data_IF_393761378075
#
_entry.id   IF_393761378075
#
_cell.length_a   1.000
_cell.length_b   1.000
_cell.length_c   1.000
_cell.angle_alpha   90.00
_cell.angle_beta   90.00
_cell.angle_gamma   90.00
#
_symmetry.space_group_name_H-M   'P 1'
#
loop_
_entity.id
_entity.type
_entity.pdbx_description
1 polymer ?
#
# COMPACT_ATOMS: atom_id res chain seq x y z
N UNK A 1 -23.59 1.66 -29.23
CA UNK A 1 -22.31 0.70 -29.55
C UNK A 1 -20.80 0.72 -28.88
N UNK A 2 -20.69 1.28 -27.37
CA UNK A 2 -19.42 1.26 -27.37
C UNK A 2 -18.38 0.95 -27.66
N UNK A 3 -17.52 1.57 -28.07
CA UNK A 3 -16.00 1.19 -29.15
C UNK A 3 -15.40 0.09 -28.67
N UNK A 4 -15.15 -0.93 -29.52
CA UNK A 4 -14.39 -1.93 -28.63
C UNK A 4 -12.95 -1.38 -28.52
N UNK A 5 -12.08 -0.75 -29.17
CA UNK A 5 -11.01 -0.20 -29.67
C UNK A 5 -10.46 0.99 -28.43
N UNK A 6 -11.17 1.45 -27.33
CA UNK A 6 -11.17 2.58 -26.78
C UNK A 6 -11.00 1.69 -25.38
N UNK A 7 -11.49 0.91 -25.40
CA UNK A 7 -11.38 0.17 -23.72
C UNK A 7 -10.35 -0.71 -23.30
N UNK A 8 -9.83 -1.41 -24.18
CA UNK A 8 -8.40 -1.73 -23.55
C UNK A 8 -7.10 -1.28 -23.35
N UNK A 9 -6.96 -0.35 -24.74
CA UNK A 9 -5.91 0.71 -24.52
C UNK A 9 -5.90 1.81 -23.48
N UNK A 10 -7.40 2.35 -23.09
CA UNK A 10 -7.51 2.84 -21.98
C UNK A 10 -7.48 2.16 -20.80
N UNK A 11 -7.54 0.85 -20.25
CA UNK A 11 -7.02 -0.13 -19.12
C UNK A 11 -5.74 -0.32 -19.27
N UNK A 12 -5.18 -0.35 -20.41
CA UNK A 12 -3.61 -0.67 -20.24
C UNK A 12 -2.62 0.67 -19.69
N UNK A 13 -3.13 1.78 -20.93
CA UNK A 13 -3.21 3.23 -19.80
C UNK A 13 -2.93 3.59 -18.53
N UNK A 14 -4.19 2.97 -18.27
CA UNK A 14 -4.38 3.12 -16.92
C UNK A 14 -3.35 1.94 -15.55
N UNK A 15 -3.88 0.96 -16.50
CA UNK A 15 -2.88 -0.04 -15.06
C UNK A 15 -1.47 0.16 -15.29
N UNK A 16 -0.82 0.53 -16.10
CA UNK A 16 0.87 0.32 -15.98
C UNK A 16 0.82 1.06 -15.22
N UNK A 17 0.46 2.67 -15.31
CA UNK A 17 1.19 3.59 -13.98
C UNK A 17 0.85 3.37 -12.60
N UNK A 18 -0.58 2.50 -12.85
CA UNK A 18 -0.92 2.41 -11.46
C UNK A 18 -0.08 1.42 -10.65
N UNK A 19 -0.04 0.16 -11.56
CA UNK A 19 0.83 -1.30 -11.05
C UNK A 19 2.93 -0.29 -10.87
N UNK A 20 3.06 0.77 -10.95
CA UNK A 20 4.24 1.10 -10.92
C UNK A 20 4.31 2.09 -9.61
N UNK A 21 3.25 2.70 -9.47
CA UNK A 21 3.36 3.86 -8.43
C UNK A 21 2.33 2.35 -7.08
N UNK A 22 1.98 1.72 -7.57
CA UNK A 22 1.70 0.41 -6.10
C UNK A 22 3.15 -0.11 -6.09
N UNK A 23 4.02 -0.65 -6.79
CA UNK A 23 5.41 -1.23 -6.59
C UNK A 23 5.87 -0.05 -6.41
N UNK A 24 6.15 0.68 -6.39
CA UNK A 24 7.18 1.62 -5.62
C UNK A 24 6.81 2.47 -4.10
N UNK A 25 5.38 2.19 -4.26
CA UNK A 25 5.21 3.04 -2.71
C UNK A 25 5.20 1.37 -1.85
N UNK A 26 4.73 0.44 -2.35
CA UNK A 26 4.88 -0.62 -1.63
C UNK A 26 6.55 -1.03 -1.12
N UNK A 27 7.30 -0.79 -2.22
CA UNK A 27 8.84 -0.82 -1.98
C UNK A 27 9.51 -0.03 -0.89
N UNK A 28 8.66 1.68 -0.82
CA UNK A 28 9.29 2.53 -0.20
C UNK A 28 9.11 2.14 0.94
N UNK A 29 7.50 1.65 1.49
CA UNK A 29 6.87 2.12 2.77
C UNK A 29 7.20 0.57 3.19
N UNK A 30 7.62 -0.68 2.73
CA UNK A 30 7.96 -1.93 3.38
C UNK A 30 9.84 -1.61 3.85
N UNK A 31 10.23 -0.88 3.05
CA UNK A 31 11.26 -0.68 3.44
C UNK A 31 11.83 0.07 4.40
N UNK A 32 11.30 1.46 4.80
CA UNK A 32 10.47 2.03 6.12
C UNK A 32 10.51 0.86 7.36
N UNK A 33 9.67 0.05 6.96
CA UNK A 33 8.62 -0.31 7.95
C UNK A 33 9.83 -1.57 8.66
N UNK A 34 10.99 -1.94 7.90
CA UNK A 34 11.93 -3.16 8.23
C UNK A 34 12.65 -2.27 9.81
N UNK A 35 13.13 -0.78 9.32
CA UNK A 35 13.78 -0.08 10.39
C UNK A 35 12.65 0.47 11.83
N UNK A 36 11.52 -0.19 11.72
CA UNK A 36 10.91 0.08 12.98
C UNK A 36 11.12 -0.97 14.44
N UNK A 37 11.71 -1.17 15.02
CA UNK A 37 12.36 -2.08 16.12
C UNK A 37 10.64 -2.06 16.67
N UNK A 38 9.85 -1.48 16.77
CA UNK A 38 8.87 -1.73 18.46
C UNK A 38 7.71 -2.47 17.12
N UNK A 39 8.12 -2.99 16.04
CA UNK A 39 6.88 -4.32 14.99
C UNK A 39 7.30 -5.45 15.23
N UNK A 40 6.51 -6.34 15.68
CA UNK A 40 7.16 -8.03 15.19
C UNK A 40 7.54 -8.29 13.90
N UNK A 41 8.19 -8.89 13.71
CA UNK A 41 9.00 -9.70 12.40
C UNK A 41 7.69 -10.17 11.77
N UNK A 42 7.39 -10.94 12.20
CA UNK A 42 5.71 -11.27 11.69
C UNK A 42 4.77 -10.62 11.19
N UNK A 43 4.71 -9.69 11.70
CA UNK A 43 3.78 -8.07 11.82
C UNK A 43 4.08 -7.57 10.17
N UNK A 44 5.20 -6.96 10.00
CA UNK A 44 5.88 -6.41 9.25
C UNK A 44 6.41 -7.25 7.88
N UNK A 45 6.31 -8.85 7.86
CA UNK A 45 6.07 -9.58 6.74
C UNK A 45 4.53 -10.14 6.07
N UNK A 46 3.95 -9.86 7.49
CA UNK A 46 2.14 -10.10 6.67
C UNK A 46 1.45 -8.74 6.03
N UNK A 47 1.99 -7.59 6.56
CA UNK A 47 1.24 -6.19 6.12
C UNK A 47 2.13 -5.99 5.05
N UNK A 48 3.41 -6.57 5.01
CA UNK A 48 4.72 -5.85 4.14
C UNK A 48 3.99 -6.56 2.50
N UNK A 49 4.00 -7.24 2.95
CA UNK A 49 2.88 -8.54 1.82
C UNK A 49 1.67 -8.59 1.47
N UNK A 50 0.95 -7.80 2.35
CA UNK A 50 -0.66 -7.86 2.20
C UNK A 50 -0.58 -6.58 1.37
N UNK A 51 0.00 -5.48 1.45
CA UNK A 51 0.44 -4.11 0.85
C UNK A 51 0.33 -4.82 -0.61
N UNK A 52 1.29 -4.84 -1.15
CA UNK A 52 1.77 -5.10 -2.70
C UNK A 52 0.55 -6.34 -3.47
N UNK A 53 0.05 -7.27 -2.60
CA UNK A 53 -0.48 -8.07 -3.10
C UNK A 53 -2.27 -7.66 -3.31
N UNK A 54 -3.05 -7.00 -2.14
CA UNK A 54 -3.84 -6.36 -2.50
C UNK A 54 -3.59 -5.47 -3.72
N UNK A 55 -2.75 -4.46 -3.52
CA UNK A 55 -3.10 -3.54 -5.14
C UNK A 55 -2.76 -4.81 -6.40
N UNK A 56 -2.18 -5.83 -6.40
CA UNK A 56 -2.11 -6.06 -7.71
C UNK A 56 -3.80 -6.72 -7.65
N UNK A 57 -4.52 -7.34 -6.54
CA UNK A 57 -5.72 -7.50 -6.87
C UNK A 57 -6.36 -6.75 -7.56
N UNK A 58 -6.56 -5.59 -6.81
CA UNK A 58 -7.26 -3.93 -7.42
C UNK A 58 -6.55 -3.71 -8.90
N UNK A 59 -5.86 -4.12 -9.35
CA UNK A 59 -5.62 -3.64 -11.38
C UNK A 59 -5.76 -5.46 -11.81
N UNK A 60 -5.76 -6.58 -11.12
CA UNK A 60 -6.19 -7.52 -11.59
C UNK A 60 -7.99 -7.61 -11.88
N UNK A 61 -8.09 -7.31 -11.03
CA UNK A 61 -9.97 -7.31 -10.86
C UNK A 61 -10.58 -6.37 -12.41
N UNK A 62 -9.86 -5.61 -12.09
CA UNK A 62 -10.21 -4.00 -13.52
C UNK A 62 -10.33 -5.35 -14.70
N UNK A 63 -9.00 -5.95 -14.93
CA UNK A 63 -9.10 -6.81 -15.91
C UNK A 63 -9.85 -7.61 -16.27
N UNK A 64 -10.57 -8.19 -15.11
CA UNK A 64 -11.58 -9.59 -14.87
C UNK A 64 -13.18 -9.32 -15.22
N UNK A 65 -13.18 -7.16 -14.16
CA UNK A 65 -14.25 -7.22 -15.03
C UNK A 65 -14.74 -7.18 -16.41
N UNK A 66 -13.62 -6.82 -17.28
CA UNK A 66 -13.45 -6.33 -18.49
C UNK A 66 -13.52 -7.72 -19.43
N UNK A 67 -12.90 -8.80 -19.15
CA UNK A 67 -13.13 -10.30 -19.50
C UNK A 67 -13.88 -11.26 -19.41
N UNK A 68 -14.50 -11.09 -17.95
CA UNK A 68 -15.68 -12.06 -17.42
C UNK A 68 -16.83 -11.27 -16.88
N UNK A 69 -16.78 -10.40 -16.66
CA UNK A 69 -18.12 -9.28 -16.63
C UNK A 69 -18.18 -9.23 -15.49
N UNK A 70 -19.63 -8.20 -15.01
CA UNK A 70 -19.82 -7.34 -13.61
C UNK A 70 -19.28 -8.14 -12.45
N UNK A 71 -19.30 -9.45 -11.97
CA UNK A 71 -19.66 -9.39 -10.95
C UNK A 71 -17.69 -9.76 -10.16
N UNK A 72 -17.11 -9.72 -11.14
CA UNK A 72 -15.36 -9.31 -10.21
C UNK A 72 -15.48 -7.68 -9.97
N UNK A 73 -16.45 -6.92 -10.26
CA UNK A 73 -16.59 -5.64 -9.35
C UNK A 73 -16.51 -5.76 -7.67
N UNK A 74 -17.22 -6.87 -6.98
CA UNK A 74 -16.87 -7.54 -5.48
C UNK A 74 -15.64 -7.47 -5.56
N UNK A 75 -15.02 -7.98 -6.12
CA UNK A 75 -13.61 -8.24 -6.12
C UNK A 75 -12.71 -7.26 -6.22
N UNK A 76 -13.14 -6.55 -6.73
CA UNK A 76 -11.61 -5.00 -7.58
C UNK A 76 -12.26 -3.75 -6.02
N UNK A 77 -13.52 -4.06 -5.38
CA UNK A 77 -14.01 -3.22 -4.14
C UNK A 77 -13.12 -3.44 -2.80
N UNK A 78 -13.08 -5.27 -2.52
CA UNK A 78 -12.66 -6.02 -1.39
C UNK A 78 -11.41 -5.53 -1.37
N UNK A 79 -10.85 -5.79 -2.70
CA UNK A 79 -9.03 -5.16 -2.97
C UNK A 79 -8.30 -4.26 -2.85
N UNK A 80 -9.76 -2.93 -3.17
CA UNK A 80 -9.25 -1.95 -2.83
C UNK A 80 -9.28 -1.62 -1.55
N UNK A 81 -10.93 -2.49 -0.64
CA UNK A 81 -10.43 -2.12 0.79
C UNK A 81 -8.91 -2.54 1.39
N UNK A 82 -8.94 -3.76 1.36
CA UNK A 82 -7.88 -4.46 1.82
C UNK A 82 -6.44 -3.60 1.71
N UNK A 83 -6.10 -3.42 0.39
CA UNK A 83 -4.74 -2.27 0.21
C UNK A 83 -5.32 -0.85 0.64
N UNK A 84 -6.06 -0.08 1.14
CA UNK A 84 -6.14 1.29 1.81
C UNK A 84 -6.17 0.88 2.96
N UNK A 85 -6.86 -0.22 3.93
CA UNK A 85 -6.41 -0.63 4.93
C UNK A 85 -4.81 -0.91 5.64
N UNK A 86 -4.65 -1.50 4.58
CA UNK A 86 -2.86 -2.09 4.87
C UNK A 86 -1.90 -0.64 4.55
N UNK A 87 -1.86 0.16 3.70
CA UNK A 87 -1.71 1.22 3.22
C UNK A 87 -1.92 2.40 4.93
N UNK A 88 -3.63 2.50 5.18
CA UNK A 88 -2.92 3.31 6.52
C UNK A 88 -2.48 2.57 7.84
N UNK A 89 -2.43 1.74 7.94
CA UNK A 89 -1.87 0.66 8.68
C UNK A 89 -0.47 1.17 9.09
N UNK A 90 -0.03 1.11 7.69
CA UNK A 90 1.72 1.14 7.67
C UNK A 90 1.97 2.81 7.79
N UNK A 91 1.50 3.55 7.41
CA UNK A 91 1.49 4.68 7.81
C UNK A 91 1.39 5.27 9.05
N UNK A 92 0.41 4.73 9.88
CA UNK A 92 -0.09 4.61 11.09
C UNK A 92 1.20 4.55 12.05
N UNK A 93 1.51 3.06 11.30
CA UNK A 93 2.70 2.73 12.06
C UNK A 93 4.22 3.38 12.03
N UNK A 94 4.41 4.06 10.81
CA UNK A 94 5.55 4.45 10.86
C UNK A 94 5.20 5.88 11.24
N UNK A 95 4.10 6.65 11.36
CA UNK A 95 4.07 8.20 12.37
C UNK A 95 3.77 7.79 13.55
N UNK A 96 3.81 6.74 14.32
CA UNK A 96 4.07 6.49 15.69
C UNK A 96 5.75 6.49 15.88
N UNK A 97 6.16 5.32 14.72
CA UNK A 97 7.65 5.64 15.24
C UNK A 97 8.39 6.72 15.05
N UNK A 98 7.98 7.31 14.59
CA UNK A 98 8.43 9.01 14.15
C UNK A 98 8.36 9.89 15.20
N UNK A 99 7.08 9.58 15.66
CA UNK A 99 7.02 10.38 17.15
C UNK A 99 7.47 9.91 17.57
N UNK A 100 7.72 8.83 18.40
CA UNK A 100 8.49 8.34 19.38
C UNK A 100 9.91 8.60 19.26
N UNK A 101 10.61 8.24 17.93
CA UNK A 101 11.58 8.82 17.90
C UNK A 101 11.84 10.60 18.46
N UNK A 102 11.19 12.02 17.82
CA UNK A 102 11.27 12.68 18.34
C UNK A 102 11.04 13.39 20.11
N UNK A 103 10.51 12.43 20.17
CA UNK A 103 10.31 12.83 21.54
C UNK A 103 11.09 12.04 22.75
N UNK A 104 12.20 11.10 22.37
CA UNK A 104 13.48 10.73 23.11
C UNK A 104 14.61 11.33 22.48
N UNK A 105 14.63 12.47 21.49
CA UNK A 105 15.72 13.23 21.55
C UNK A 105 15.42 14.85 21.79
N UNK A 106 14.11 15.05 22.88
CA UNK A 106 14.32 16.09 23.48
C UNK A 106 14.76 15.37 25.18
N UNK A 107 14.60 14.60 25.46
CA UNK A 107 15.27 14.29 26.95
C UNK A 107 16.67 14.13 27.04
N UNK A 108 17.49 13.90 25.87
CA UNK A 108 18.76 13.91 26.31
C UNK A 108 19.69 15.21 26.01
N UNK A 109 18.97 16.51 25.71
CA UNK A 109 19.75 17.48 25.41
C UNK A 109 19.64 18.16 26.63
N UNK A 110 18.51 18.50 27.69
CA UNK A 110 18.32 18.58 28.92
C UNK A 110 19.43 18.49 30.21
N UNK A 111 19.82 17.14 30.14
CA UNK A 111 20.39 16.50 31.44
C UNK A 111 22.03 16.59 30.97
N UNK A 112 22.40 17.13 30.05
CA UNK A 112 24.01 17.75 29.88
C UNK A 112 24.29 19.20 30.26
N UNK A 113 23.27 19.57 31.16
CA UNK A 113 23.90 21.09 31.39
C UNK A 113 23.04 21.30 32.98
N UNK A 114 23.34 20.11 33.55
CA UNK A 114 23.01 20.62 35.03
C UNK A 114 24.49 19.61 35.85
#
# INVERSE_FOLDING_TARGET
LFSVGRSRLGLIETAVPHLVSIASTAFILSHFLIFVPEVSTRSKLIVGALFPISGLFDVASGFFIFYYGPLFVYLKYLSFLCFQSSYLIILWILLKASLLQSGLGGKTKSSANS
#
